data_IF_932121105366
#
_entry.id   IF_932121105366
#
_cell.length_a   1.000
_cell.length_b   1.000
_cell.length_c   1.000
_cell.angle_alpha   90.00
_cell.angle_beta   90.00
_cell.angle_gamma   90.00
#
_symmetry.space_group_name_H-M   'P 1'
#
loop_
_entity.id
_entity.type
_entity.pdbx_description
1 polymer ?
#
# COMPACT_ATOMS: atom_id res chain seq x y z
N UNK A 1 -11.02 -7.27 31.10
CA UNK A 1 -9.72 -6.73 30.58
C UNK A 1 -9.30 -5.44 30.72
N UNK A 2 -8.00 -5.19 31.90
CA UNK A 2 -7.44 -3.87 31.94
C UNK A 2 -7.27 -2.84 30.79
N UNK A 3 -7.30 -1.67 31.42
CA UNK A 3 -5.99 -1.02 30.65
C UNK A 3 -5.32 -1.16 30.05
N UNK A 4 -4.35 -1.94 30.44
CA UNK A 4 -3.07 -2.06 30.21
C UNK A 4 -2.68 -3.63 29.31
N UNK A 5 -3.88 -4.31 29.18
CA UNK A 5 -4.70 -5.40 28.73
C UNK A 5 -4.59 -4.51 27.22
N UNK A 6 -5.73 -3.77 27.21
CA UNK A 6 -6.40 -3.14 26.19
C UNK A 6 -5.30 -2.31 25.47
N UNK A 7 -4.01 -1.63 25.91
CA UNK A 7 -3.05 -1.06 25.22
C UNK A 7 -2.30 -1.50 24.74
N UNK A 8 -1.94 -2.85 25.40
CA UNK A 8 -1.23 -4.02 24.76
C UNK A 8 -1.75 -4.75 23.29
N UNK A 9 -3.13 -5.08 23.05
CA UNK A 9 -3.49 -5.49 22.36
C UNK A 9 -3.80 -4.38 21.15
N UNK A 10 -4.00 -3.42 21.44
CA UNK A 10 -4.12 -2.00 20.14
C UNK A 10 -2.37 -1.70 19.68
N UNK A 11 -1.24 -2.03 20.42
CA UNK A 11 -0.13 -2.11 19.94
C UNK A 11 0.21 -2.96 18.86
N UNK A 12 -0.33 -4.22 19.57
CA UNK A 12 -0.22 -5.47 18.65
C UNK A 12 -0.63 -5.05 17.45
N UNK A 13 -1.86 -4.77 17.52
CA UNK A 13 -2.46 -4.55 16.26
C UNK A 13 -2.18 -3.60 15.23
N UNK A 14 -1.42 -2.23 16.01
CA UNK A 14 -0.89 -1.36 15.00
C UNK A 14 0.67 -2.38 14.59
N UNK A 15 1.19 -2.89 14.90
CA UNK A 15 2.37 -3.47 14.38
C UNK A 15 1.77 -4.76 13.50
N UNK A 16 0.77 -4.86 13.44
CA UNK A 16 0.46 -6.03 12.27
C UNK A 16 0.05 -5.01 11.34
N UNK A 17 -0.91 -3.57 10.96
CA UNK A 17 -1.06 -2.89 10.50
C UNK A 17 0.17 -2.20 9.51
N UNK A 18 1.02 -1.69 10.44
CA UNK A 18 2.22 -1.36 9.74
C UNK A 18 3.10 -2.40 9.09
N UNK A 19 3.23 -3.49 9.42
CA UNK A 19 3.85 -4.69 8.66
C UNK A 19 3.02 -4.88 7.26
N UNK A 20 1.66 -4.82 7.12
CA UNK A 20 0.87 -4.91 5.92
C UNK A 20 0.82 -3.84 4.88
N UNK A 21 0.84 -3.04 5.66
CA UNK A 21 1.56 -1.06 4.93
C UNK A 21 2.52 -1.62 4.42
N UNK A 22 3.55 -1.47 4.76
CA UNK A 22 4.97 -2.01 4.16
C UNK A 22 5.23 -2.97 3.35
N UNK A 23 4.46 -4.26 3.60
CA UNK A 23 4.31 -5.36 2.29
C UNK A 23 3.55 -4.61 1.12
N UNK A 24 2.15 -4.08 1.19
CA UNK A 24 1.95 -3.34 0.48
C UNK A 24 2.35 -2.34 -0.68
N UNK A 25 3.47 -1.45 0.44
CA UNK A 25 4.28 -0.63 -0.64
C UNK A 25 5.42 -0.90 -1.14
N UNK A 26 5.92 -2.23 -0.37
CA UNK A 26 7.04 -2.69 -1.87
C UNK A 26 6.63 -3.70 -2.80
N UNK A 27 5.66 -4.07 -2.55
CA UNK A 27 5.01 -4.83 -3.64
C UNK A 27 3.79 -3.61 -4.78
N UNK A 28 3.50 -2.09 -4.60
CA UNK A 28 3.29 -1.53 -5.54
C UNK A 28 4.64 -0.53 -5.78
N UNK A 29 5.37 -0.79 -5.39
CA UNK A 29 6.95 -0.31 -5.87
C UNK A 29 7.89 -0.84 -6.86
N UNK A 30 7.40 -2.52 -6.38
CA UNK A 30 7.80 -3.10 -7.62
C UNK A 30 6.61 -3.03 -8.89
N UNK A 31 5.67 -2.99 -8.91
CA UNK A 31 4.77 -2.64 -10.08
C UNK A 31 5.03 -1.12 -11.04
N UNK A 32 5.37 -0.23 -10.00
CA UNK A 32 5.80 0.97 -10.66
C UNK A 32 6.92 0.61 -11.06
N UNK A 33 8.43 -0.46 -11.15
CA UNK A 33 9.21 -0.26 -11.29
C UNK A 33 8.76 -1.13 -12.70
N UNK A 34 7.51 -2.45 -12.94
CA UNK A 34 7.67 -2.99 -13.99
C UNK A 34 6.68 -2.25 -15.00
N UNK A 35 5.98 -1.12 -14.49
CA UNK A 35 5.64 -0.47 -15.30
C UNK A 35 6.47 0.80 -16.14
N UNK A 36 7.41 1.42 -15.27
CA UNK A 36 7.97 1.90 -16.07
C UNK A 36 9.48 1.24 -16.91
N UNK A 37 9.39 0.16 -16.75
CA UNK A 37 10.00 -0.79 -17.68
C UNK A 37 9.11 -0.98 -19.12
N UNK A 38 8.14 -1.39 -18.88
CA UNK A 38 7.21 -1.32 -19.93
C UNK A 38 7.06 -0.44 -20.84
N UNK A 39 6.62 0.93 -20.28
CA UNK A 39 6.85 2.54 -20.61
C UNK A 39 8.19 2.57 -21.74
N UNK A 40 9.17 1.99 -21.39
CA UNK A 40 10.35 2.00 -21.69
C UNK A 40 10.53 0.68 -23.38
N UNK A 41 9.81 0.07 -22.93
CA UNK A 41 9.69 -1.08 -24.17
C UNK A 41 8.45 -0.57 -25.10
N UNK A 42 7.51 0.01 -24.39
CA UNK A 42 6.84 0.76 -25.26
C UNK A 42 7.22 1.77 -26.44
N UNK A 43 8.18 2.63 -25.92
CA UNK A 43 8.44 3.91 -26.25
C UNK A 43 9.74 3.18 -27.98
N UNK A 44 10.40 2.04 -27.17
CA UNK A 44 11.32 1.41 -28.25
C UNK A 44 10.31 0.62 -29.23
N UNK A 45 9.13 0.54 -29.37
CA UNK A 45 8.45 -0.38 -29.95
C UNK A 45 7.69 0.15 -31.15
N UNK A 46 7.49 1.36 -30.49
CA UNK A 46 7.15 2.71 -31.00
C UNK A 46 8.08 3.63 -31.89
N UNK A 47 9.25 3.97 -31.82
CA UNK A 47 10.23 3.73 -32.80
C UNK A 47 10.60 3.04 -33.90
N UNK A 48 10.82 1.82 -33.35
CA UNK A 48 10.84 0.28 -34.54
C UNK A 48 9.35 0.51 -35.22
N UNK A 49 8.10 1.07 -35.31
CA UNK A 49 7.40 0.90 -35.66
C UNK A 49 6.31 -0.42 -35.32
N UNK A 50 6.47 -0.91 -34.88
CA UNK A 50 5.84 -1.99 -34.42
C UNK A 50 4.57 -1.88 -33.65
N UNK A 51 3.71 -1.91 -34.44
CA UNK A 51 2.14 -2.00 -34.18
C UNK A 51 1.83 -2.77 -33.24
N UNK A 52 1.75 -4.73 -33.39
CA UNK A 52 1.33 -5.23 -32.45
C UNK A 52 2.13 -5.61 -31.11
N UNK A 53 2.97 -5.22 -31.26
CA UNK A 53 4.30 -5.28 -29.86
C UNK A 53 3.63 -3.77 -29.41
N UNK A 54 3.15 -2.74 -29.73
CA UNK A 54 2.74 -1.52 -29.20
C UNK A 54 1.35 -1.89 -28.36
N UNK A 55 0.79 -2.54 -28.96
CA UNK A 55 -0.69 -2.84 -28.49
C UNK A 55 -0.28 -4.13 -27.33
N UNK A 56 0.54 -4.99 -27.36
CA UNK A 56 0.55 -5.78 -26.24
C UNK A 56 1.08 -5.13 -25.34
N UNK A 57 1.68 -4.21 -25.58
CA UNK A 57 2.99 -3.09 -24.07
C UNK A 57 1.51 -2.59 -23.62
N UNK A 58 0.79 -1.77 -24.49
CA UNK A 58 -0.56 -1.11 -23.99
C UNK A 58 -1.42 -1.81 -23.03
N UNK A 59 -1.90 -2.96 -23.13
CA UNK A 59 -2.48 -3.95 -22.17
C UNK A 59 -1.71 -4.36 -21.19
N UNK A 60 -0.86 -4.73 -21.24
CA UNK A 60 0.61 -4.85 -20.20
C UNK A 60 0.79 -3.85 -18.62
N UNK A 61 0.41 -2.51 -19.83
CA UNK A 61 0.44 -1.72 -18.78
C UNK A 61 -0.45 -1.12 -18.30
N UNK A 62 -1.23 -1.33 -18.78
CA UNK A 62 -2.99 -1.16 -18.36
C UNK A 62 -2.97 -2.01 -17.12
N UNK A 63 -2.71 -3.74 -16.94
CA UNK A 63 -3.23 -3.99 -15.89
C UNK A 63 -2.23 -4.11 -14.84
N UNK A 64 -0.82 -3.82 -15.57
CA UNK A 64 -0.19 -3.05 -14.22
C UNK A 64 -0.65 -1.84 -13.25
N UNK A 65 -1.25 -0.84 -14.11
CA UNK A 65 -1.96 0.24 -13.98
C UNK A 65 -3.13 -0.19 -12.73
N UNK A 66 -4.26 -1.01 -12.93
CA UNK A 66 -5.00 -1.65 -12.48
C UNK A 66 -4.47 -1.97 -11.01
N UNK A 67 -3.82 -2.98 -10.92
CA UNK A 67 -3.02 -3.67 -9.76
C UNK A 67 -2.60 -2.54 -8.61
N UNK A 68 -2.01 -1.37 -9.32
CA UNK A 68 -1.10 -0.26 -8.45
C UNK A 68 -2.17 0.29 -7.98
N UNK A 69 -3.37 0.74 -8.61
CA UNK A 69 -4.46 0.95 -7.99
C UNK A 69 -4.93 0.62 -6.62
N UNK A 70 -5.37 -0.67 -6.96
CA UNK A 70 -5.33 -1.39 -5.61
C UNK A 70 -4.64 -1.37 -4.39
N UNK A 71 -3.39 -1.54 -4.72
CA UNK A 71 -2.74 -1.27 -3.68
C UNK A 71 -2.96 -0.02 -3.20
N UNK A 72 -2.82 1.13 -3.62
CA UNK A 72 -2.77 2.40 -3.79
C UNK A 72 -4.22 2.83 -2.54
N UNK A 73 -5.28 1.82 -2.88
CA UNK A 73 -6.31 2.10 -2.32
C UNK A 73 -6.18 0.91 -0.94
N UNK A 74 -5.59 -0.22 -0.88
CA UNK A 74 -5.81 -0.86 0.56
C UNK A 74 -4.69 0.06 1.35
N UNK A 75 -3.74 0.67 1.06
CA UNK A 75 -2.28 1.04 1.61
C UNK A 75 -3.09 2.71 2.29
N UNK A 76 -4.05 3.29 1.73
CA UNK A 76 -4.70 4.57 2.10
C UNK A 76 -5.97 3.88 3.08
N UNK A 77 -6.32 2.82 3.07
CA UNK A 77 -7.26 2.30 3.89
C UNK A 77 -6.16 2.28 5.29
N UNK A 78 -5.71 1.35 4.98
CA UNK A 78 -5.15 0.96 6.39
C UNK A 78 -4.23 1.65 6.95
N UNK A 79 -3.88 3.04 6.40
CA UNK A 79 -2.64 3.85 7.28
C UNK A 79 -4.41 4.92 7.82
N UNK A 80 -5.56 4.60 7.33
CA UNK A 80 -6.58 5.31 7.76
C UNK A 80 -6.85 4.62 9.45
N UNK A 81 -6.77 3.23 9.40
CA UNK A 81 -7.01 2.21 10.28
C UNK A 81 -5.97 2.51 11.26
N UNK A 82 -4.56 2.66 11.25
CA UNK A 82 -3.42 2.75 12.00
C UNK A 82 -3.62 4.30 12.20
N UNK A 83 -4.26 5.60 11.94
CA UNK A 83 -4.20 6.47 12.51
C UNK A 83 -4.93 6.76 13.74
N UNK A 84 -6.86 5.67 13.51
CA UNK A 84 -7.41 5.88 14.34
C UNK A 84 -7.35 4.84 15.53
N UNK A 85 -6.02 3.76 15.24
CA UNK A 85 -5.57 2.85 16.20
C UNK A 85 -4.77 3.82 17.37
N UNK A 86 -3.65 4.98 16.35
CA UNK A 86 -2.93 6.00 17.25
C UNK A 86 -4.09 6.75 18.61
N UNK A 87 -4.94 7.27 17.51
CA UNK A 87 -5.96 8.05 18.62
C UNK A 87 -6.86 7.36 19.79
N UNK A 88 -7.04 6.07 19.53
CA UNK A 88 -7.76 5.01 20.51
C UNK A 88 -6.26 4.81 21.59
N UNK A 89 -5.10 4.46 21.01
CA UNK A 89 -4.09 4.36 22.04
C UNK A 89 -3.77 5.68 22.97
N UNK A 90 -4.08 6.76 22.81
CA UNK A 90 -3.39 7.68 23.65
C UNK A 90 -4.80 8.20 24.37
N UNK A 91 -5.73 8.04 23.87
CA UNK A 91 -6.97 7.79 24.65
C UNK A 91 -6.97 6.84 26.21
N UNK A 92 -7.04 5.71 25.85
CA UNK A 92 -6.74 4.62 26.82
C UNK A 92 -5.21 4.74 27.34
N UNK A 93 -4.70 5.55 26.89
CA UNK A 93 -3.28 6.14 27.80
C UNK A 93 -3.09 7.11 28.95
N UNK A 94 -4.21 8.22 28.58
CA UNK A 94 -4.64 9.10 29.50
C UNK A 94 -5.65 8.42 30.08
N UNK A 95 -6.55 7.77 30.26
CA UNK A 95 -7.58 7.02 31.08
C UNK A 95 -6.35 6.01 32.22
N UNK A 96 -4.97 5.92 31.92
CA UNK A 96 -4.15 5.11 33.01
C UNK A 96 -3.10 6.14 33.75
N UNK A 97 -3.51 7.62 33.23
CA UNK A 97 -2.64 8.59 34.16
C UNK A 97 -3.55 9.08 34.92
N UNK A 98 -5.22 9.09 34.71
CA UNK A 98 -6.23 9.98 35.48
C UNK A 98 -6.55 9.05 36.92
N UNK A 99 -6.38 8.01 36.74
CA UNK A 99 -6.26 6.90 37.99
C UNK A 99 -5.27 6.83 39.36
#
# INVERSE_FOLDING_TARGET
>A
MSINQQIAVLRQEMAQLQQKIAKEKAQRDDLLRQEASLQQQYDQAKADGDSDKMKELIEKIRNVSQIKSHFDYSIKIDNAAYASKVDELNKKSAETHSL
#
